data_IF_642485981553
#
_entry.id   IF_642485981553
#
_cell.length_a   1.000
_cell.length_b   1.000
_cell.length_c   1.000
_cell.angle_alpha   90.00
_cell.angle_beta   90.00
_cell.angle_gamma   90.00
#
_symmetry.space_group_name_H-M   'P 1'
#
loop_
_entity.id
_entity.type
_entity.pdbx_description
1 polymer ?
#
# COMPACT_ATOMS: atom_id res chain seq x y z
N UNK A 1 -4.02 2.77 -29.54
CA UNK A 1 -3.63 2.87 -28.21
C UNK A 1 -4.02 4.38 -27.32
N UNK A 2 -3.51 5.78 -28.11
CA UNK A 2 -3.98 6.74 -27.68
C UNK A 2 -5.21 7.05 -26.60
N UNK A 3 -6.46 6.51 -27.33
CA UNK A 3 -7.64 6.10 -26.91
C UNK A 3 -7.99 5.19 -25.94
N UNK A 4 -6.93 4.40 -25.20
CA UNK A 4 -6.94 3.64 -24.37
C UNK A 4 -6.02 3.52 -23.03
N UNK A 5 -4.67 4.55 -24.00
CA UNK A 5 -4.57 5.67 -22.46
C UNK A 5 -5.17 6.56 -21.91
N UNK A 6 -5.67 7.39 -23.08
CA UNK A 6 -6.87 8.24 -22.15
C UNK A 6 -7.76 8.51 -21.67
N UNK A 7 -8.53 6.95 -21.46
CA UNK A 7 -9.51 6.23 -20.97
C UNK A 7 -9.01 6.01 -19.62
N UNK A 8 -7.73 5.04 -19.61
CA UNK A 8 -7.36 5.04 -18.12
C UNK A 8 -6.85 5.97 -17.78
N UNK A 9 -6.25 7.17 -18.10
CA UNK A 9 -5.99 8.36 -17.14
C UNK A 9 -7.37 8.94 -17.04
N UNK A 10 -8.46 9.20 -17.76
CA UNK A 10 -9.65 9.41 -16.87
C UNK A 10 -10.32 9.15 -15.90
N UNK A 11 -9.94 7.38 -16.03
CA UNK A 11 -10.16 6.47 -14.95
C UNK A 11 -9.59 6.66 -13.77
N UNK A 12 -8.37 6.87 -13.70
CA UNK A 12 -7.31 7.47 -12.44
C UNK A 12 -7.80 8.79 -11.71
N UNK A 13 -7.94 9.98 -12.77
CA UNK A 13 -8.54 11.04 -12.72
C UNK A 13 -9.42 11.33 -11.84
N UNK A 14 -10.86 10.54 -11.95
CA UNK A 14 -11.77 10.35 -11.28
C UNK A 14 -11.84 9.63 -9.65
N UNK A 15 -10.59 9.09 -9.56
CA UNK A 15 -10.70 8.62 -7.99
C UNK A 15 -9.59 9.26 -7.47
N UNK A 16 -8.71 9.77 -7.96
CA UNK A 16 -7.20 9.86 -6.95
C UNK A 16 -7.92 11.70 -6.71
N UNK A 17 -8.21 12.27 -7.30
CA UNK A 17 -8.99 13.31 -6.75
C UNK A 17 -9.65 13.58 -5.68
N UNK A 18 -10.69 12.47 -5.62
CA UNK A 18 -11.85 12.63 -4.14
C UNK A 18 -10.79 12.09 -3.74
N UNK A 19 -9.64 10.62 -3.35
CA UNK A 19 -8.98 10.58 -2.26
C UNK A 19 -7.88 11.27 -1.71
N UNK A 20 -7.15 11.92 -2.63
CA UNK A 20 -6.04 13.53 -1.99
C UNK A 20 -6.67 14.29 -1.88
N UNK A 21 -8.27 14.78 -2.32
CA UNK A 21 -8.77 15.51 -1.37
C UNK A 21 -9.72 15.34 0.19
N UNK A 22 -9.80 13.80 0.39
CA UNK A 22 -10.16 13.68 2.15
C UNK A 22 -8.58 13.17 2.68
N UNK A 23 -7.66 13.33 1.85
CA UNK A 23 -6.28 13.18 2.66
C UNK A 23 -6.15 14.77 3.41
N UNK A 24 -6.13 14.67 4.86
CA UNK A 24 -5.29 15.92 5.67
C UNK A 24 -4.25 15.47 5.45
N UNK A 25 -3.75 16.82 5.26
CA UNK A 25 -1.90 16.99 4.86
C UNK A 25 -1.08 16.62 6.03
N UNK A 26 -0.33 15.97 6.08
CA UNK A 26 0.79 15.21 7.37
C UNK A 26 2.02 15.91 6.57
N UNK A 27 2.76 16.64 7.82
CA UNK A 27 4.11 16.73 7.64
C UNK A 27 4.64 16.74 9.03
N UNK A 28 5.78 15.28 8.44
CA UNK A 28 6.61 15.06 9.95
C UNK A 28 7.87 16.00 9.71
N UNK A 29 8.03 16.22 11.02
CA UNK A 29 9.21 17.31 11.52
C UNK A 29 10.54 16.04 10.97
N UNK A 30 10.37 14.96 11.38
CA UNK A 30 11.80 13.85 10.85
C UNK A 30 12.26 13.01 10.18
N UNK A 31 11.29 13.28 8.93
CA UNK A 31 11.33 13.07 7.81
C UNK A 31 10.90 13.87 6.71
N UNK A 32 11.57 13.70 5.66
CA UNK A 32 11.64 15.19 4.22
C UNK A 32 10.15 14.44 3.52
N UNK A 33 9.19 14.53 4.06
CA UNK A 33 8.04 13.78 3.39
C UNK A 33 7.87 13.96 1.43
N UNK A 34 7.25 15.39 1.73
CA UNK A 34 7.41 16.16 0.13
C UNK A 34 8.39 15.57 -0.80
N UNK A 35 9.68 15.71 -0.49
CA UNK A 35 10.81 15.68 -0.83
C UNK A 35 11.06 14.29 -1.50
N UNK A 36 10.84 13.23 -0.36
CA UNK A 36 11.12 12.17 -0.79
C UNK A 36 10.04 11.49 -1.68
N UNK A 37 8.94 12.38 -1.73
CA UNK A 37 7.70 11.43 -2.51
C UNK A 37 7.59 11.76 -4.06
N UNK A 38 7.90 13.21 -3.93
CA UNK A 38 8.48 13.72 -5.41
C UNK A 38 10.02 13.20 -6.23
N UNK A 39 11.03 12.31 -5.15
CA UNK A 39 11.88 11.74 -5.67
C UNK A 39 11.45 10.64 -6.48
N UNK A 40 10.70 10.13 -5.06
CA UNK A 40 9.86 8.18 -5.95
C UNK A 40 9.14 8.65 -6.91
N UNK A 41 8.47 9.30 -7.20
CA UNK A 41 7.72 9.74 -8.47
C UNK A 41 8.49 10.04 -9.87
N UNK A 42 9.34 10.91 -9.57
CA UNK A 42 10.49 10.71 -10.67
C UNK A 42 11.12 9.73 -11.38
N UNK A 43 11.54 8.48 -10.25
CA UNK A 43 12.22 7.17 -9.92
C UNK A 43 11.17 6.04 -11.09
N UNK A 44 9.78 6.41 -10.67
CA UNK A 44 8.62 5.98 -10.99
C UNK A 44 8.38 5.86 -12.37
N UNK A 45 8.56 7.10 -12.81
CA UNK A 45 8.39 7.27 -14.28
C UNK A 45 9.60 7.43 -15.08
N UNK A 46 10.50 7.14 -14.77
CA UNK A 46 11.90 6.63 -15.68
C UNK A 46 11.94 5.28 -15.98
N UNK A 47 11.63 4.43 -14.73
CA UNK A 47 12.07 3.12 -14.81
C UNK A 47 10.80 2.20 -14.50
N UNK A 48 9.41 2.61 -14.23
CA UNK A 48 8.28 1.86 -14.10
C UNK A 48 8.10 0.60 -15.53
N UNK A 49 7.96 1.73 -17.00
CA UNK A 49 8.20 0.50 -18.08
C UNK A 49 8.64 -0.59 -18.18
N UNK A 50 10.00 -0.34 -17.99
CA UNK A 50 11.18 -1.16 -18.19
C UNK A 50 11.04 -2.78 -17.33
N UNK A 51 10.56 -1.83 -16.18
CA UNK A 51 10.17 -2.80 -15.04
C UNK A 51 9.07 -3.56 -15.33
N UNK A 52 7.86 -2.74 -15.52
CA UNK A 52 6.81 -3.66 -16.19
C UNK A 52 6.94 -4.94 -17.41
N UNK A 53 7.77 -4.19 -17.68
CA UNK A 53 8.13 -5.12 -19.23
C UNK A 53 8.48 -6.56 -18.10
N UNK A 54 10.00 -6.49 -17.32
CA UNK A 54 10.50 -7.60 -17.19
C UNK A 54 9.56 -8.52 -16.13
N UNK A 55 8.40 -7.87 -15.32
CA UNK A 55 7.34 -8.92 -14.83
C UNK A 55 6.39 -8.99 -16.03
N UNK A 56 6.46 -8.64 -17.46
CA UNK A 56 4.77 -9.15 -17.57
C UNK A 56 5.42 -10.34 -18.57
N UNK A 57 7.04 -10.09 -19.26
CA UNK A 57 7.74 -11.28 -19.79
C UNK A 57 7.70 -12.89 -19.21
N UNK A 58 7.19 -12.53 -17.61
CA UNK A 58 7.78 -14.04 -17.01
C UNK A 58 5.72 -14.03 -16.55
N UNK A 59 5.40 -13.33 -16.06
CA UNK A 59 4.06 -13.48 -15.72
C UNK A 59 2.97 -12.73 -16.36
N UNK A 60 1.80 -12.67 -17.05
CA UNK A 60 0.98 -12.38 -17.63
C UNK A 60 0.09 -11.45 -16.35
N UNK A 61 -0.29 -10.03 -16.20
CA UNK A 61 -1.04 -8.90 -14.96
C UNK A 61 -1.89 -9.95 -14.33
N UNK A 62 -3.11 -10.77 -15.34
CA UNK A 62 -3.81 -11.73 -14.99
C UNK A 62 -3.81 -12.44 -14.15
N UNK A 63 -2.42 -13.30 -14.14
CA UNK A 63 -2.35 -14.32 -13.39
C UNK A 63 -2.06 -13.44 -12.25
N UNK A 64 -1.08 -12.70 -12.18
CA UNK A 64 -0.36 -11.51 -10.77
C UNK A 64 -1.68 -10.78 -9.94
N UNK A 65 -2.42 -10.82 -10.88
CA UNK A 65 -3.78 -10.22 -9.88
C UNK A 65 -4.46 -10.80 -9.31
N UNK A 66 -4.49 -12.38 -9.87
CA UNK A 66 -5.03 -13.50 -9.48
C UNK A 66 -4.80 -13.96 -8.20
N UNK A 67 -3.24 -14.40 -8.48
CA UNK A 67 -2.13 -14.81 -7.33
C UNK A 67 -2.13 -13.73 -5.99
N UNK A 68 -2.24 -12.40 -5.92
CA UNK A 68 -2.61 -11.45 -4.92
C UNK A 68 -3.67 -11.32 -4.28
N UNK A 69 -4.54 -12.52 -4.44
CA UNK A 69 -5.87 -12.75 -3.60
C UNK A 69 -5.87 -13.70 -2.98
N UNK A 70 -4.51 -13.64 -1.79
CA UNK A 70 -4.11 -14.42 -0.36
C UNK A 70 -4.51 -13.03 0.44
N UNK A 71 -4.40 -13.80 1.97
CA UNK A 71 -3.84 -13.01 3.02
C UNK A 71 -2.21 -12.98 3.23
N UNK A 72 -1.97 -11.74 3.96
CA UNK A 72 -0.61 -11.44 3.82
C UNK A 72 -0.32 -10.81 2.23
N UNK A 73 -0.51 -10.69 1.12
CA UNK A 73 -0.12 -10.47 -0.10
C UNK A 73 0.09 -8.65 0.02
N UNK A 74 1.32 -8.55 -0.36
CA UNK A 74 1.30 -7.02 -0.40
C UNK A 74 1.23 -6.32 -1.28
N UNK A 75 1.00 -7.67 -2.65
CA UNK A 75 -0.06 -7.05 -3.96
C UNK A 75 -1.65 -6.70 -3.43
N UNK A 76 -1.51 -5.61 -3.57
CA UNK A 76 -2.77 -4.80 -3.29
C UNK A 76 -3.21 -4.17 -3.64
N UNK A 77 -4.79 -3.70 -2.86
CA UNK A 77 -5.30 -1.71 -3.79
C UNK A 77 -4.29 -1.24 -3.61
N UNK A 78 -3.69 -0.49 -2.56
CA UNK A 78 -3.06 0.62 -2.45
C UNK A 78 -1.79 0.55 -3.10
N UNK A 79 -1.45 -0.85 -3.01
CA UNK A 79 0.08 -1.01 -4.19
C UNK A 79 -0.48 -0.67 -5.64
N UNK A 80 -1.59 -1.38 -6.15
CA UNK A 80 -2.21 -1.28 -7.27
C UNK A 80 -2.30 0.66 -7.41
N UNK A 81 -3.26 1.12 -6.74
CA UNK A 81 -3.36 2.68 -6.58
C UNK A 81 -1.70 3.48 -7.03
N UNK A 82 -1.35 2.71 -6.21
CA UNK A 82 0.32 3.58 -6.33
C UNK A 82 1.13 3.14 -7.37
N UNK A 83 0.93 2.42 -8.22
CA UNK A 83 1.67 1.94 -9.13
C UNK A 83 1.18 2.80 -10.60
N UNK A 84 0.13 3.07 -10.88
CA UNK A 84 -0.41 3.89 -11.75
C UNK A 84 0.07 5.92 -11.10
N UNK A 85 -0.89 5.86 -9.90
CA UNK A 85 -0.19 7.22 -9.45
C UNK A 85 0.87 7.90 -9.29
N UNK A 86 2.16 6.85 -8.98
CA UNK A 86 3.43 7.43 -8.73
C UNK A 86 4.08 7.68 -9.92
N UNK A 87 3.97 6.59 -11.35
CA UNK A 87 3.93 7.16 -12.54
C UNK A 87 3.35 8.11 -12.90
N UNK A 88 2.26 8.53 -13.21
CA UNK A 88 1.45 9.87 -13.70
C UNK A 88 1.91 11.23 -13.13
N UNK A 89 1.93 11.19 -11.51
CA UNK A 89 2.58 12.05 -11.11
C UNK A 89 4.15 12.55 -11.31
N UNK A 90 4.86 11.31 -11.71
CA UNK A 90 6.33 11.12 -11.74
C UNK A 90 6.37 11.85 -13.69
N UNK A 91 5.68 11.60 -14.42
CA UNK A 91 5.20 11.89 -15.76
C UNK A 91 4.96 13.17 -15.71
N UNK A 92 3.82 14.35 -14.88
CA UNK A 92 3.59 15.57 -15.00
C UNK A 92 4.86 16.44 -14.45
N UNK A 93 5.91 15.68 -13.21
CA UNK A 93 6.98 16.38 -13.00
C UNK A 93 8.09 16.67 -13.96
N UNK A 94 8.03 15.45 -14.45
CA UNK A 94 9.02 15.12 -15.83
C UNK A 94 8.97 15.91 -17.10
N UNK A 95 7.36 16.03 -17.59
CA UNK A 95 7.15 17.30 -18.67
C UNK A 95 7.47 18.37 -18.40
N UNK A 96 7.44 18.81 -17.46
CA UNK A 96 7.79 19.69 -17.08
C UNK A 96 9.25 20.34 -17.50
N UNK A 97 10.55 19.70 -16.95
CA UNK A 97 12.10 19.50 -17.01
C UNK A 97 12.31 19.08 -18.49
N UNK A 98 11.86 18.00 -19.08
CA UNK A 98 12.09 17.66 -20.63
C UNK A 98 10.54 16.84 -20.97
N UNK A 99 9.71 17.61 -21.95
CA UNK A 99 8.50 17.29 -22.46
C UNK A 99 8.84 15.90 -23.73
N UNK A 100 10.33 15.68 -24.17
CA UNK A 100 10.82 14.66 -25.03
C UNK A 100 10.16 13.52 -24.63
N UNK A 101 10.58 13.50 -23.29
CA UNK A 101 10.49 11.79 -22.39
C UNK A 101 9.22 11.20 -22.75
N UNK A 102 8.36 11.98 -22.70
CA UNK A 102 6.44 11.33 -22.23
C UNK A 102 6.62 10.66 -23.51
N UNK A 103 6.00 9.44 -23.63
CA UNK A 103 5.68 8.76 -24.86
C UNK A 103 4.61 8.00 -24.24
N UNK A 104 3.41 7.54 -25.14
CA UNK A 104 2.22 6.88 -25.21
C UNK A 104 2.67 6.03 -25.39
N UNK A 105 3.64 4.99 -25.07
CA UNK A 105 4.15 3.94 -25.60
C UNK A 105 4.16 3.51 -24.11
N UNK A 106 5.67 4.01 -23.82
CA UNK A 106 5.62 4.04 -22.27
C UNK A 106 4.58 3.94 -21.09
N UNK A 107 3.68 4.85 -21.54
CA UNK A 107 2.42 4.96 -20.57
C UNK A 107 1.32 4.06 -20.55
N UNK A 108 1.25 3.47 -21.86
CA UNK A 108 0.79 2.24 -22.29
C UNK A 108 1.30 0.89 -21.57
N UNK A 109 2.66 0.79 -21.59
CA UNK A 109 3.03 -0.29 -20.72
C UNK A 109 3.10 0.08 -19.34
N UNK A 110 2.71 0.77 -18.66
CA UNK A 110 2.34 0.84 -17.13
C UNK A 110 0.76 0.93 -16.56
N UNK A 111 0.21 2.04 -18.00
CA UNK A 111 -1.44 1.90 -17.26
C UNK A 111 -2.31 0.44 -17.93
N UNK A 112 -1.55 -0.10 -18.89
CA UNK A 112 -2.16 -1.79 -19.08
C UNK A 112 -2.08 -2.82 -18.02
N UNK A 113 -0.69 -2.67 -18.27
CA UNK A 113 -0.26 -3.18 -16.29
C UNK A 113 -1.17 -3.47 -15.16
N UNK A 114 -1.16 -2.03 -14.81
CA UNK A 114 -1.88 -1.77 -13.83
C UNK A 114 -3.90 -2.08 -14.21
N UNK A 115 -4.27 -2.05 -15.06
CA UNK A 115 -5.55 -2.15 -15.00
C UNK A 115 -6.04 -3.45 -15.40
N UNK A 116 -4.69 -4.50 -15.98
CA UNK A 116 -5.45 -6.01 -16.17
C UNK A 116 -4.82 -6.58 -15.10
N UNK A 117 -4.05 -5.99 -14.34
CA UNK A 117 -3.94 -6.60 -12.60
C UNK A 117 -4.75 -6.57 -11.69
N UNK A 118 -5.37 -4.65 -11.82
CA UNK A 118 -6.79 -4.51 -10.86
C UNK A 118 -8.05 -5.00 -11.38
N UNK A 119 -8.11 -5.35 -12.31
CA UNK A 119 -9.17 -5.80 -13.24
C UNK A 119 -9.28 -7.53 -12.22
N UNK A 120 -7.95 -8.56 -12.60
CA UNK A 120 -8.00 -9.67 -11.98
C UNK A 120 -7.88 -10.14 -10.43
N UNK A 121 -6.90 -9.01 -9.83
CA UNK A 121 -7.11 -8.59 -8.54
C UNK A 121 -8.57 -8.38 -7.82
N UNK A 122 -9.54 -7.43 -8.23
CA UNK A 122 -10.77 -7.66 -8.11
C UNK A 122 -11.35 -8.82 -8.27
N UNK A 123 -11.43 -9.71 -9.28
CA UNK A 123 -12.40 -10.44 -10.15
C UNK A 123 -13.22 -10.03 -10.76
N UNK A 124 -13.37 -8.70 -10.94
CA UNK A 124 -14.45 -8.23 -12.13
C UNK A 124 -13.71 -7.32 -12.96
N UNK A 125 -14.27 -6.02 -13.60
CA UNK A 125 -14.06 -5.16 -14.81
C UNK A 125 -13.90 -4.12 -14.01
N UNK A 126 -14.11 -3.76 -12.69
CA UNK A 126 -13.43 -2.92 -11.69
C UNK A 126 -12.09 -2.42 -11.84
N UNK A 127 -11.47 -1.25 -12.21
CA UNK A 127 -10.19 -0.72 -11.72
C UNK A 127 -10.19 -0.33 -10.65
N UNK A 128 -11.29 0.75 -9.81
CA UNK A 128 -10.68 1.00 -8.49
C UNK A 128 -12.16 0.45 -7.56
N UNK A 129 -11.93 0.67 -6.37
CA UNK A 129 -12.50 0.20 -5.03
C UNK A 129 -13.60 1.19 -5.44
N UNK A 130 -13.53 2.58 -5.55
CA UNK A 130 -14.72 3.29 -5.76
C UNK A 130 -15.62 3.10 -6.73
N UNK A 131 -15.48 1.83 -7.74
CA UNK A 131 -16.42 1.66 -8.83
C UNK A 131 -17.23 0.36 -7.98
N UNK A 132 -17.15 -0.23 -7.09
CA UNK A 132 -17.64 -1.04 -6.19
C UNK A 132 -18.13 -0.76 -4.76
N UNK A 133 -18.36 0.70 -4.79
CA UNK A 133 -18.79 1.70 -3.72
C UNK A 133 -17.96 1.45 -2.42
N UNK A 134 -16.61 1.61 -2.32
CA UNK A 134 -15.61 1.57 -2.04
C UNK A 134 -15.86 0.14 -1.17
N UNK A 135 -15.45 -1.29 -1.89
CA UNK A 135 -15.50 -2.54 -1.12
C UNK A 135 -13.69 -3.23 -1.87
N UNK A 136 -13.34 -3.95 -1.15
CA UNK A 136 -12.49 -4.72 -1.59
C UNK A 136 -12.37 -6.13 -1.11
N UNK A 137 -13.79 -6.70 -2.00
CA UNK A 137 -13.56 -7.91 -1.79
C UNK A 137 -12.75 -9.02 -2.40
N UNK A 138 -11.70 -9.46 -2.08
CA UNK A 138 -11.38 -10.34 -2.87
C UNK A 138 -10.81 -11.76 -2.52
N UNK A 139 -10.96 -11.99 -1.03
CA UNK A 139 -10.62 -13.59 -0.91
C UNK A 139 -12.09 -14.57 -1.12
N UNK A 140 -11.34 -15.95 -1.83
CA UNK A 140 -12.20 -16.86 -1.97
C UNK A 140 -12.93 -17.28 -0.83
N UNK A 141 -14.50 -18.21 -0.93
CA UNK A 141 -15.01 -18.87 -0.33
C UNK A 141 -13.99 -19.33 0.60
N UNK A 142 -13.64 -20.28 0.42
CA UNK A 142 -12.90 -20.90 0.87
C UNK A 142 -12.09 -20.93 2.11
N UNK A 143 -11.04 -19.30 1.65
CA UNK A 143 -10.00 -18.65 2.49
C UNK A 143 -10.93 -18.06 3.29
N UNK A 144 -12.36 -17.36 3.07
CA UNK A 144 -13.02 -16.47 4.44
C UNK A 144 -13.77 -17.76 5.08
N UNK A 145 -14.21 -18.85 4.96
CA UNK A 145 -14.19 -19.70 5.56
C UNK A 145 -13.70 -20.05 6.81
N UNK A 146 -11.99 -20.09 6.19
CA UNK A 146 -10.95 -20.73 6.93
C UNK A 146 -10.80 -19.60 7.95
N UNK A 147 -10.67 -18.45 7.54
CA UNK A 147 -10.62 -16.80 8.29
C UNK A 147 -12.19 -16.71 9.41
N UNK A 148 -12.74 -17.22 9.23
CA UNK A 148 -14.07 -16.79 9.51
C UNK A 148 -14.10 -17.74 10.42
N UNK A 149 -13.88 -18.88 10.72
CA UNK A 149 -13.98 -20.05 11.69
C UNK A 149 -13.37 -20.25 12.92
N UNK A 150 -12.06 -19.27 12.30
CA UNK A 150 -10.62 -19.08 13.56
C UNK A 150 -11.19 -17.75 14.42
N UNK A 151 -12.21 -16.97 14.17
CA UNK A 151 -12.96 -16.00 14.77
C UNK A 151 -13.95 -16.37 16.35
N UNK A 152 -13.12 -15.51 17.34
CA UNK A 152 -13.77 -15.89 18.60
C UNK A 152 -13.93 -14.82 19.14
N UNK A 153 -15.49 -14.57 20.06
CA UNK A 153 -15.87 -13.44 20.64
C UNK A 153 -14.79 -12.24 21.22
N UNK A 154 -15.44 -11.51 21.55
CA UNK A 154 -14.56 -10.35 22.12
C UNK A 154 -15.30 -9.57 23.31
N UNK A 155 -14.75 -9.80 24.36
CA UNK A 155 -15.01 -8.89 25.35
C UNK A 155 -14.51 -7.84 26.02
N UNK A 156 -14.76 -6.75 26.72
CA UNK A 156 -14.52 -5.73 26.97
C UNK A 156 -12.77 -5.56 27.35
N UNK A 157 -12.21 -6.32 28.06
CA UNK A 157 -10.55 -6.63 28.23
C UNK A 157 -9.71 -6.94 27.41
N UNK A 158 -10.42 -8.13 26.12
CA UNK A 158 -9.85 -8.66 24.74
C UNK A 158 -9.38 -7.48 23.96
N UNK A 159 -10.77 -6.73 23.48
CA UNK A 159 -10.63 -5.49 22.79
C UNK A 159 -9.84 -4.47 23.71
N UNK A 160 -9.77 -4.62 24.95
CA UNK A 160 -8.63 -3.47 25.08
C UNK A 160 -6.90 -4.13 24.55
N UNK A 161 -6.85 -4.99 24.47
CA UNK A 161 -5.79 -5.82 24.50
C UNK A 161 -5.18 -5.73 22.99
N UNK A 162 -6.18 -6.09 21.92
CA UNK A 162 -6.96 -5.86 20.63
C UNK A 162 -6.45 -4.87 20.17
N UNK A 163 -7.01 -3.18 20.46
CA UNK A 163 -6.73 -1.86 20.31
C UNK A 163 -4.95 -1.45 20.62
N UNK A 164 -4.86 -1.87 21.46
CA UNK A 164 -3.15 -2.23 21.96
C UNK A 164 -1.94 -2.23 20.92
N UNK A 165 -2.41 -3.71 20.80
CA UNK A 165 -1.55 -4.32 19.86
C UNK A 165 -1.99 -4.11 17.87
N UNK A 166 -3.08 -3.72 17.79
CA UNK A 166 -3.39 -3.23 16.50
C UNK A 166 -2.65 -1.89 16.39
N UNK A 167 -2.72 -1.06 17.36
CA UNK A 167 -2.03 0.25 17.46
C UNK A 167 -0.70 0.12 17.31
N UNK A 168 -0.25 -0.58 18.33
CA UNK A 168 1.11 -0.72 18.30
C UNK A 168 1.83 -1.28 17.16
N UNK A 169 1.53 -2.12 16.38
CA UNK A 169 1.79 -2.29 15.18
C UNK A 169 1.73 -1.48 13.62
N UNK A 170 0.60 -1.03 13.99
CA UNK A 170 0.50 0.44 12.71
C UNK A 170 1.46 1.70 12.82
N UNK A 171 1.58 2.00 13.78
CA UNK A 171 2.74 2.70 14.48
C UNK A 171 4.05 2.40 14.69
N UNK A 172 4.59 0.97 14.73
CA UNK A 172 5.26 0.05 14.38
C UNK A 172 5.96 0.68 13.13
N UNK A 173 4.99 -0.14 11.97
CA UNK A 173 5.13 -0.43 10.48
C UNK A 173 5.20 1.32 9.71
N UNK A 174 4.09 2.23 10.54
CA UNK A 174 4.65 3.83 9.76
C UNK A 174 5.83 4.42 10.10
N UNK A 175 6.67 4.11 11.35
CA UNK A 175 7.70 4.76 11.21
C UNK A 175 8.83 3.65 9.92
N UNK A 176 8.50 2.46 10.12
CA UNK A 176 9.68 1.17 9.40
C UNK A 176 9.29 1.54 7.99
N UNK A 177 8.54 2.50 7.67
CA UNK A 177 7.89 2.66 6.05
C UNK A 177 7.95 4.17 5.63
N UNK A 178 9.27 4.48 6.79
CA UNK A 178 9.16 6.25 6.62
C UNK A 178 7.82 7.13 6.42
N UNK A 179 7.28 6.87 7.64
CA UNK A 179 5.94 7.55 7.76
C UNK A 179 5.25 7.77 6.57
N UNK A 180 5.21 6.62 5.93
CA UNK A 180 4.23 5.95 4.65
C UNK A 180 3.03 4.80 5.54
N UNK A 181 1.87 5.14 4.94
CA UNK A 181 0.74 4.11 5.32
C UNK A 181 0.32 3.22 4.66
N UNK A 182 1.24 2.36 4.17
CA UNK A 182 1.15 1.27 3.41
C UNK A 182 2.45 -0.01 4.10
N UNK A 183 2.60 -0.29 5.07
CA UNK A 183 2.76 -1.81 5.97
C UNK A 183 1.59 -2.02 6.47
N UNK A 184 0.39 -1.77 6.15
CA UNK A 184 -0.85 -2.39 6.48
C UNK A 184 -1.83 -2.65 5.18
N UNK A 185 -2.64 -2.90 5.27
CA UNK A 185 -3.70 -2.80 4.40
C UNK A 185 -5.31 -3.97 4.63
N UNK A 186 -6.39 -3.23 4.18
CA UNK A 186 -7.74 -3.42 4.54
C UNK A 186 -8.09 -4.18 3.49
N UNK A 187 -9.06 -5.47 3.21
CA UNK A 187 -9.89 -5.63 2.60
C UNK A 187 -11.38 -6.16 3.55
N UNK A 188 -12.39 -6.03 2.32
CA UNK A 188 -14.25 -5.90 2.70
C UNK A 188 -14.51 -4.61 2.47
N UNK A 189 -15.51 -4.01 3.12
CA UNK A 189 -16.28 -5.11 4.36
C UNK A 189 -16.63 -6.42 3.88
N UNK A 190 -16.09 -7.68 4.23
CA UNK A 190 -16.99 -8.41 4.16
C UNK A 190 -18.46 -8.52 4.60
N UNK A 191 -19.18 -9.79 4.82
CA UNK A 191 -20.63 -9.82 5.02
C UNK A 191 -21.04 -10.89 6.47
N UNK A 192 -21.17 -11.10 7.34
CA UNK A 192 -21.80 -12.38 7.85
C UNK A 192 -23.60 -12.42 7.89
N UNK A 193 -23.48 -13.80 7.59
CA UNK A 193 -25.24 -13.74 7.60
C UNK A 193 -26.19 -13.70 8.91
N UNK A 194 -25.72 -12.88 9.79
CA UNK A 194 -26.02 -12.21 11.06
C UNK A 194 -26.22 -10.84 10.60
N UNK A 195 -25.52 -9.93 9.66
CA UNK A 195 -25.81 -9.13 8.97
C UNK A 195 -24.11 -8.02 9.98
N UNK A 196 -23.12 -8.67 10.30
CA UNK A 196 -22.35 -8.22 10.83
C UNK A 196 -21.41 -7.53 9.68
N UNK A 197 -20.57 -6.89 9.92
CA UNK A 197 -18.95 -6.52 9.13
C UNK A 197 -18.02 -6.93 9.34
N UNK A 198 -17.17 -7.92 8.26
CA UNK A 198 -15.65 -7.97 8.82
C UNK A 198 -14.75 -7.42 7.82
N UNK A 199 -14.00 -6.85 8.60
CA UNK A 199 -12.69 -6.55 7.87
C UNK A 199 -11.70 -7.25 7.89
N UNK A 200 -10.79 -7.51 6.79
CA UNK A 200 -9.36 -8.53 7.04
C UNK A 200 -8.15 -7.22 6.95
N UNK A 201 -7.38 -7.11 8.10
CA UNK A 201 -6.37 -6.46 7.99
C UNK A 201 -5.26 -6.99 7.66
N UNK A 202 -4.28 -6.94 6.92
CA UNK A 202 -2.94 -7.44 6.77
C UNK A 202 -1.74 -6.58 7.18
N UNK A 203 -0.71 -6.85 7.64
CA UNK A 203 0.75 -6.65 8.15
C UNK A 203 1.64 -6.96 7.43
N UNK A 204 2.13 -6.03 6.84
CA UNK A 204 3.59 -7.07 5.80
C UNK A 204 5.23 -6.33 6.50
N UNK A 205 5.24 -7.16 5.97
CA UNK A 205 7.21 -6.91 5.69
C UNK A 205 7.43 -6.66 7.58
N UNK A 206 6.86 -7.06 8.31
CA UNK A 206 7.11 -7.04 10.04
C UNK A 206 8.69 -7.10 10.38
N UNK A 207 9.36 -7.98 10.13
CA UNK A 207 10.66 -8.55 10.12
C UNK A 207 11.60 -8.09 9.19
N UNK A 208 12.85 -8.69 9.01
CA UNK A 208 13.81 -8.33 8.23
C UNK A 208 13.45 -8.17 6.54
N UNK A 209 13.35 -7.56 5.89
CA UNK A 209 13.20 -7.31 4.76
C UNK A 209 14.05 -6.63 3.44
N UNK A 210 13.64 -6.59 2.47
CA UNK A 210 14.34 -5.90 1.48
C UNK A 210 14.44 -3.96 1.77
N UNK A 211 14.12 -3.64 2.84
CA UNK A 211 14.45 -1.94 3.28
C UNK A 211 16.04 -2.21 4.19
N UNK A 212 16.69 -1.88 3.72
CA UNK A 212 18.35 -2.08 4.06
C UNK A 212 18.35 -1.84 5.36
N UNK A 213 16.93 -0.61 6.16
CA UNK A 213 17.21 0.01 7.45
C UNK A 213 16.45 -1.26 8.52
N UNK A 214 15.64 -2.43 7.95
CA UNK A 214 14.85 -3.03 8.51
C UNK A 214 15.86 -4.43 9.57
N UNK A 215 17.25 -4.12 9.66
CA UNK A 215 17.34 -4.75 10.66
C UNK A 215 17.21 -4.25 12.46
N UNK A 216 16.59 -3.24 12.35
CA UNK A 216 15.34 -3.31 13.55
C UNK A 216 14.98 -3.84 13.84
N UNK A 217 14.61 -4.91 13.17
CA UNK A 217 13.52 -5.98 13.05
C UNK A 217 13.87 -7.09 13.70
N UNK A 218 15.14 -7.49 13.58
CA UNK A 218 15.71 -8.86 13.35
C UNK A 218 14.71 -10.30 14.26
N UNK A 219 14.42 -9.34 15.91
CA UNK A 219 13.94 -10.54 16.83
C UNK A 219 12.34 -10.28 16.45
N UNK A 220 11.56 -10.03 14.99
CA UNK A 220 10.22 -10.23 14.94
C UNK A 220 10.19 -11.94 14.34
N UNK A 221 8.90 -12.67 15.24
CA UNK A 221 8.54 -13.62 15.19
C UNK A 221 8.16 -14.01 13.61
N UNK A 222 7.15 -12.97 13.33
CA UNK A 222 6.85 -13.27 12.10
C UNK A 222 7.06 -12.19 11.28
N UNK A 223 6.78 -12.42 9.54
CA UNK A 223 7.23 -11.34 8.41
C UNK A 223 5.67 -10.78 8.36
N UNK A 224 4.60 -11.70 8.12
CA UNK A 224 3.13 -11.06 7.68
C UNK A 224 2.07 -11.66 8.68
N UNK A 225 1.51 -10.64 9.40
CA UNK A 225 0.16 -11.05 10.08
C UNK A 225 -1.15 -10.86 9.49
N UNK A 226 -2.19 -11.36 9.54
CA UNK A 226 -3.69 -11.03 9.14
C UNK A 226 -4.49 -11.28 10.22
N UNK A 227 -5.05 -10.09 9.64
CA UNK A 227 -5.91 -10.08 11.31
C UNK A 227 -7.71 -9.73 11.12
N UNK A 228 -8.86 -10.57 11.64
CA UNK A 228 -9.81 -10.51 10.90
C UNK A 228 -10.52 -9.76 12.50
N UNK A 229 -11.06 -8.44 12.05
CA UNK A 229 -11.93 -8.19 12.83
C UNK A 229 -13.53 -7.92 12.45
N UNK A 230 -14.16 -8.66 13.03
CA UNK A 230 -15.82 -8.57 13.17
C UNK A 230 -16.64 -7.44 14.06
N UNK A 231 -16.97 -6.57 13.13
CA UNK A 231 -17.67 -4.91 13.65
C UNK A 231 -19.25 -5.30 13.87
N UNK A 232 -19.93 -5.05 14.83
CA UNK A 232 -21.47 -5.03 15.13
C UNK A 232 -21.64 -4.14 13.96
N UNK A 233 -23.42 -4.84 13.37
CA UNK A 233 -23.56 -3.83 12.31
C UNK A 233 -24.25 -2.48 12.55
N UNK A 234 -24.27 -1.84 13.57
CA UNK A 234 -24.23 -0.74 13.95
C UNK A 234 -23.34 0.81 13.43
N UNK A 235 -22.14 0.19 12.79
CA UNK A 235 -21.16 0.64 11.58
C UNK A 235 -21.24 0.64 10.73
N UNK A 236 -21.16 1.57 9.89
CA UNK A 236 -21.06 1.66 8.33
C UNK A 236 -19.16 1.66 8.31
N UNK A 237 -18.91 0.76 7.68
CA UNK A 237 -17.63 0.21 6.75
C UNK A 237 -17.71 0.73 5.31
N UNK A 238 -16.28 1.42 4.80
CA UNK A 238 -15.89 1.16 3.21
C UNK A 238 -14.56 1.51 3.65
N UNK A 239 -13.78 0.83 2.26
CA UNK A 239 -13.04 0.72 1.89
C UNK A 239 -12.20 1.12 0.82
N UNK A 240 -11.39 2.26 0.73
CA UNK A 240 -10.61 2.78 -0.75
C UNK A 240 -9.78 2.13 -0.96
N UNK A 241 -9.29 2.91 -2.58
CA UNK A 241 -7.75 2.19 -2.79
C UNK A 241 -6.70 2.95 -1.84
N UNK A 242 -6.70 3.40 -0.88
CA UNK A 242 -5.97 3.31 -0.02
C UNK A 242 -5.78 2.15 1.14
N UNK A 243 -6.75 0.93 0.96
CA UNK A 243 -6.59 0.00 1.76
C UNK A 243 -6.69 0.61 3.64
N UNK A 244 -7.35 1.46 3.89
CA UNK A 244 -8.06 2.17 4.96
C UNK A 244 -9.43 1.97 5.07
N UNK A 245 -9.36 1.74 6.41
CA UNK A 245 -11.20 1.34 6.68
C UNK A 245 -11.61 2.77 7.16
N UNK A 246 -12.37 3.44 6.40
CA UNK A 246 -13.05 4.66 6.26
C UNK A 246 -14.48 3.95 7.46
N UNK A 247 -14.81 4.46 8.46
CA UNK A 247 -16.29 4.10 9.59
C UNK A 247 -17.10 5.22 9.97
N UNK A 248 -17.95 5.46 10.19
CA UNK A 248 -19.60 5.87 10.72
C UNK A 248 -20.02 4.99 11.83
N UNK A 249 -19.76 4.97 13.36
CA UNK A 249 -18.90 6.19 13.14
C UNK A 249 -17.46 5.71 13.31
N UNK A 250 -16.59 6.59 13.43
CA UNK A 250 -15.11 7.05 12.62
C UNK A 250 -14.12 5.81 13.97
N UNK A 251 -14.68 5.29 15.40
CA UNK A 251 -13.41 4.94 16.29
C UNK A 251 -14.70 2.80 15.67
N UNK A 252 -14.35 2.47 15.22
CA UNK A 252 -15.30 1.14 14.91
C UNK A 252 -14.91 0.06 15.31
N UNK A 253 -13.96 0.27 15.76
CA UNK A 253 -12.79 -0.58 16.98
C UNK A 253 -13.45 -0.38 18.77
N UNK A 254 -14.32 0.50 18.86
CA UNK A 254 -15.25 0.28 19.48
C UNK A 254 -16.67 -0.62 19.73
N UNK A 255 -16.57 -1.38 18.66
CA UNK A 255 -17.75 -2.00 18.12
C UNK A 255 -17.24 -3.61 17.64
N UNK A 256 -16.18 -3.66 18.39
CA UNK A 256 -15.42 -4.96 17.92
C UNK A 256 -16.00 -6.18 18.76
N UNK A 257 -16.67 -7.08 17.74
CA UNK A 257 -17.79 -8.32 18.57
C UNK A 257 -17.11 -9.58 18.44
N UNK A 258 -15.75 -9.52 16.88
CA UNK A 258 -15.08 -10.77 17.25
C UNK A 258 -13.85 -10.35 16.56
N UNK A 259 -12.93 -11.49 16.76
CA UNK A 259 -11.29 -11.14 16.49
C UNK A 259 -11.08 -12.73 16.08
N UNK A 260 -9.94 -12.48 14.99
CA UNK A 260 -8.99 -13.85 15.29
C UNK A 260 -7.57 -13.52 14.45
N UNK A 261 -6.41 -13.87 14.90
CA UNK A 261 -5.09 -13.61 13.95
C UNK A 261 -4.40 -14.33 13.51
N UNK A 262 -3.59 -14.60 12.28
CA UNK A 262 -3.07 -15.42 11.23
C UNK A 262 -1.64 -14.98 11.35
N UNK A 263 -1.04 -16.07 10.20
CA UNK A 263 0.41 -15.68 9.40
C UNK A 263 -0.15 -16.39 8.75
N UNK A 264 1.09 -16.57 7.51
CA UNK A 264 1.07 -17.22 6.32
C UNK A 264 2.24 -17.76 5.87
N UNK A 265 3.41 -16.88 6.77
CA UNK A 265 4.90 -16.95 6.64
C UNK A 265 5.09 -18.64 6.16
N UNK A 266 4.75 -19.91 6.92
CA UNK A 266 4.46 -20.98 6.39
C UNK A 266 4.22 -21.89 4.69
N UNK A 267 3.55 -20.69 4.51
CA UNK A 267 3.15 -20.59 3.30
C UNK A 267 1.32 -21.11 3.70
N UNK A 268 0.60 -21.36 4.57
CA UNK A 268 -0.55 -22.08 4.77
C UNK A 268 -1.11 -20.99 5.97
N UNK A 269 -1.96 -20.92 6.13
CA UNK A 269 -2.54 -20.05 7.21
C UNK A 269 -2.88 -20.66 8.59
N UNK A 270 -1.94 -20.37 9.19
CA UNK A 270 -2.10 -20.74 10.59
C UNK A 270 -2.52 -19.35 11.76
N UNK A 271 -3.13 -19.89 12.64
CA UNK A 271 -3.93 -19.22 13.55
C UNK A 271 -2.66 -18.88 14.48
N UNK A 272 -3.04 -17.72 14.94
CA UNK A 272 -2.49 -17.10 16.23
C UNK A 272 -3.28 -16.88 17.51
N UNK A 273 -2.62 -17.24 18.55
CA UNK A 273 -3.21 -16.65 19.89
C UNK A 273 -2.87 -15.57 20.61
N UNK A 274 -3.70 -14.79 21.09
CA UNK A 274 -3.37 -13.56 22.15
C UNK A 274 -2.03 -13.70 22.55
N UNK A 275 -1.69 -14.26 22.99
CA UNK A 275 -0.25 -14.27 23.67
C UNK A 275 0.52 -13.77 22.60
N UNK A 276 0.51 -14.48 21.47
CA UNK A 276 1.41 -14.02 20.35
C UNK A 276 0.92 -13.05 19.81
N UNK A 277 -0.20 -12.62 19.89
CA UNK A 277 -0.51 -10.87 19.34
C UNK A 277 0.54 -10.24 20.61
N UNK A 278 -0.07 -10.41 22.03
CA UNK A 278 0.98 -9.66 22.21
C UNK A 278 2.39 -9.66 23.00
N UNK A 279 2.95 -10.48 22.28
CA UNK A 279 4.46 -10.90 21.87
C UNK A 279 4.79 -10.52 20.71
N UNK A 280 4.47 -10.32 19.72
CA UNK A 280 4.93 -9.25 18.64
C UNK A 280 4.59 -7.65 18.90
N UNK A 281 3.75 -7.81 19.47
CA UNK A 281 3.32 -6.06 19.97
C UNK A 281 4.44 -5.68 20.45
N UNK A 282 4.98 -6.22 21.49
CA UNK A 282 5.78 -5.68 22.87
C UNK A 282 7.32 -5.97 21.63
N UNK A 283 7.37 -6.87 20.80
CA UNK A 283 8.26 -6.86 19.91
C UNK A 283 8.93 -5.29 19.03
N UNK A 284 7.39 -5.49 18.22
CA UNK A 284 7.22 -4.22 17.65
C UNK A 284 7.52 -2.72 18.46
N UNK A 285 7.66 -2.75 19.56
CA UNK A 285 7.74 -1.70 20.49
C UNK A 285 9.10 -0.86 20.35
N UNK A 286 9.61 -2.63 20.83
CA UNK A 286 11.30 -2.42 20.76
C UNK A 286 12.00 -1.56 19.41
N UNK A 287 11.39 -2.62 18.44
CA UNK A 287 11.90 -1.88 17.26
C UNK A 287 11.74 -0.97 16.81
N UNK A 288 10.28 -0.15 16.89
CA UNK A 288 10.33 0.92 16.19
C UNK A 288 10.70 2.21 17.45
N UNK A 289 11.21 1.53 18.86
CA UNK A 289 12.21 2.71 19.85
C UNK A 289 13.38 2.68 18.62
N UNK A 290 14.19 1.73 18.55
CA UNK A 290 15.22 1.58 18.14
C UNK A 290 15.32 2.25 16.70
N UNK A 291 14.25 2.24 15.91
CA UNK A 291 14.60 2.24 14.44
C UNK A 291 14.44 4.15 14.74
N UNK A 292 13.56 4.93 15.12
CA UNK A 292 13.53 6.22 15.73
C UNK A 292 14.58 6.71 16.15
N UNK A 293 15.48 6.17 16.85
CA UNK A 293 17.27 6.65 17.15
C UNK A 293 18.02 6.59 16.23
N UNK A 294 17.46 5.46 15.24
CA UNK A 294 18.51 4.92 13.43
C UNK A 294 18.07 6.38 13.27
N UNK A 295 16.25 6.60 12.46
CA UNK A 295 16.40 7.53 11.82
C UNK A 295 16.59 9.24 12.26
N UNK A 296 17.02 9.63 13.20
CA UNK A 296 17.26 10.54 14.13
C UNK A 296 18.81 11.00 13.71
N UNK A 297 19.86 9.57 13.40
CA UNK A 297 21.23 10.08 13.42
C UNK A 297 21.61 9.70 11.32
N UNK A 298 20.33 9.90 10.88
CA UNK A 298 20.31 9.32 9.34
C UNK A 298 20.54 11.12 8.94
N UNK A 299 21.00 12.06 7.92
CA UNK A 299 21.39 12.71 7.59
C UNK A 299 20.10 12.83 6.37
N UNK A 300 19.94 13.97 6.00
CA UNK A 300 18.82 14.21 5.13
C UNK A 300 18.52 13.25 3.82
N UNK A 301 19.93 13.13 2.84
CA UNK A 301 19.29 11.83 1.58
C UNK A 301 19.30 10.59 2.06
N UNK A 302 20.01 10.15 2.85
CA UNK A 302 19.71 8.99 3.40
C UNK A 302 18.34 8.59 3.93
N UNK A 303 17.43 9.53 4.35
CA UNK A 303 16.40 9.75 4.81
C UNK A 303 15.35 9.69 3.76
N UNK A 304 15.61 10.59 2.76
CA UNK A 304 14.92 10.64 1.43
C UNK A 304 15.14 9.43 0.39
N UNK A 305 16.48 8.73 0.67
CA UNK A 305 16.48 7.56 -0.04
C UNK A 305 15.34 6.67 0.74
N UNK A 306 16.01 6.24 1.56
CA UNK A 306 14.83 5.64 2.63
C UNK A 306 13.09 5.55 2.49
N UNK A 307 12.97 6.87 2.14
CA UNK A 307 11.42 7.39 2.26
C UNK A 307 10.85 6.94 -0.03
N UNK A 308 11.46 7.54 -0.26
CA UNK A 308 11.59 7.58 -1.85
C UNK A 308 11.72 6.01 -2.31
N UNK A 309 12.50 5.31 -1.95
CA UNK A 309 12.89 3.36 -2.35
C UNK A 309 11.52 2.61 -1.29
N UNK A 310 10.43 3.07 -0.40
CA UNK A 310 9.61 2.68 -0.23
C UNK A 310 8.27 2.98 -1.46
N UNK A 311 8.29 4.04 -2.19
CA UNK A 311 7.29 4.64 -2.72
C UNK A 311 7.63 3.97 -4.20
N UNK A 312 9.04 3.87 -4.49
CA UNK A 312 9.15 3.53 -5.31
C UNK A 312 8.82 1.84 -5.93
N UNK A 313 8.94 1.21 -4.74
CA UNK A 313 9.08 -0.14 -4.71
C UNK A 313 7.73 -0.62 -4.86
N UNK A 314 6.64 0.29 -5.19
CA UNK A 314 5.37 -0.12 -5.19
C UNK A 314 4.94 -1.24 -6.30
N UNK A 315 5.84 -1.34 -7.17
CA UNK A 315 6.10 -3.13 -8.21
C UNK A 315 6.31 -3.88 -7.79
N UNK A 316 7.12 -3.96 -6.53
CA UNK A 316 8.13 -4.80 -6.01
C UNK A 316 7.14 -6.34 -5.57
N UNK A 317 6.01 -6.36 -4.98
CA UNK A 317 5.05 -7.56 -4.60
C UNK A 317 5.14 -8.00 -5.57
N UNK A 318 4.26 -7.27 -6.82
CA UNK A 318 3.84 -7.45 -8.26
C UNK A 318 5.35 -8.74 -9.11
N UNK A 319 6.34 -7.90 -9.03
CA UNK A 319 7.96 -8.65 -9.20
C UNK A 319 7.82 -10.10 -8.36
N UNK A 320 7.97 -10.13 -6.77
CA UNK A 320 8.29 -11.04 -6.25
C UNK A 320 6.68 -12.35 -6.41
N UNK A 321 5.84 -11.69 -6.98
CA UNK A 321 4.77 -13.00 -7.51
C UNK A 321 5.38 -13.48 -8.57
N UNK A 322 5.96 -12.73 -9.65
CA UNK A 322 6.24 -12.99 -10.68
C UNK A 322 7.63 -14.20 -10.67
N UNK A 323 7.91 -13.72 -9.70
CA UNK A 323 9.58 -14.88 -9.45
C UNK A 323 10.67 -13.72 -10.21
N UNK A 324 10.55 -12.20 -10.32
CA UNK A 324 11.75 -11.70 -10.57
C UNK A 324 12.21 -9.94 -9.91
N UNK A 325 11.92 -10.25 -8.74
CA UNK A 325 12.33 -9.15 -7.80
C UNK A 325 13.80 -9.03 -7.64
N UNK A 326 14.40 -10.20 -7.77
CA UNK A 326 16.15 -10.13 -7.47
C UNK A 326 16.35 -9.45 -8.97
N UNK A 327 15.90 -10.11 -10.02
CA UNK A 327 16.33 -9.28 -11.43
C UNK A 327 16.74 -7.80 -11.79
N UNK A 328 15.49 -7.31 -10.54
CA UNK A 328 15.61 -5.98 -10.69
C UNK A 328 16.25 -5.40 -10.13
N UNK A 329 17.23 -3.95 -10.21
CA UNK A 329 17.58 -3.09 -9.42
C UNK A 329 16.70 -2.36 -8.90
N UNK A 330 16.55 -2.51 -7.41
CA UNK A 330 15.93 -1.26 -6.54
C UNK A 330 16.05 0.02 -6.14
N UNK A 331 17.80 0.49 -6.51
CA UNK A 331 18.18 1.05 -5.93
C UNK A 331 17.30 2.64 -6.23
N UNK A 332 17.57 3.03 -5.06
CA UNK A 332 16.53 4.69 -5.22
C UNK A 332 17.27 5.74 -4.17
N UNK A 333 17.59 6.84 -4.49
CA UNK A 333 17.78 7.38 -6.32
C UNK A 333 18.34 6.62 -6.80
N UNK A 334 18.13 6.63 -8.29
CA UNK A 334 19.09 5.73 -9.55
C UNK A 334 19.34 7.27 -10.61
N UNK A 335 17.92 6.63 -11.24
CA UNK A 335 17.40 6.94 -12.38
C UNK A 335 17.39 8.58 -12.78
N UNK A 336 17.24 9.32 -11.38
CA UNK A 336 17.29 10.91 -11.54
C UNK A 336 18.36 11.74 -11.48
N UNK A 337 18.59 12.58 -12.80
CA UNK A 337 19.12 13.16 -12.69
C UNK A 337 20.05 14.40 -11.81
N UNK A 338 21.72 14.00 -11.78
CA UNK A 338 22.26 14.98 -10.63
C UNK A 338 21.81 16.51 -10.83
N UNK A 339 22.05 16.76 -11.63
CA UNK A 339 21.48 18.59 -11.56
C UNK A 339 19.33 18.85 -11.49
N UNK A 340 19.32 17.23 -11.19
CA UNK A 340 17.56 17.71 -11.36
C UNK A 340 16.77 17.93 -9.87
N UNK A 341 18.33 16.78 -9.12
CA UNK A 341 17.80 16.28 -7.65
C UNK A 341 18.05 17.38 -6.66
N UNK A 342 18.96 18.68 -6.44
CA UNK A 342 18.57 19.54 -5.77
C UNK A 342 17.15 20.48 -5.93
N UNK A 343 16.10 20.13 -7.06
CA UNK A 343 15.21 20.99 -7.51
C UNK A 343 14.08 20.16 -7.09
N UNK A 344 14.02 19.11 -7.03
CA UNK A 344 13.20 18.17 -7.00
C UNK A 344 13.20 17.64 -5.40
N UNK A 345 14.38 18.03 -4.48
CA UNK A 345 14.30 17.73 -3.22
C UNK A 345 14.30 18.74 -2.45
N UNK A 346 13.67 19.80 -3.18
CA UNK A 346 13.21 21.10 -2.25
C UNK A 346 12.16 21.05 -1.22
N UNK A 347 12.36 21.55 0.24
CA UNK A 347 11.30 21.39 0.63
C UNK A 347 10.04 22.58 0.18
N UNK A 348 9.14 22.35 -0.32
CA UNK A 348 8.29 23.15 -1.04
C UNK A 348 6.95 22.40 -0.35
N UNK A 349 6.08 23.69 0.04
CA UNK A 349 4.74 23.22 0.77
C UNK A 349 3.75 23.16 -0.66
N UNK A 350 3.69 21.82 -0.86
CA UNK A 350 2.43 21.43 -1.73
C UNK A 350 1.71 22.47 -2.34
N UNK A 351 1.47 23.03 -3.64
CA UNK A 351 0.45 24.09 -3.70
C UNK A 351 -0.33 23.29 -4.07
N UNK A 352 -1.67 23.35 -3.23
CA UNK A 352 -3.02 23.37 -3.68
C UNK A 352 -3.56 23.18 -4.98
N UNK A 353 -3.68 22.21 -5.60
CA UNK A 353 -3.86 22.11 -6.84
C UNK A 353 -4.95 22.57 -7.50
N UNK A 354 -5.66 23.20 -8.33
CA UNK A 354 -7.12 23.80 -8.27
C UNK A 354 -7.81 22.66 -8.68
N UNK A 355 -8.95 22.68 -7.50
CA UNK A 355 -9.69 21.43 -7.28
C UNK A 355 -10.73 20.93 -8.48
N UNK A 356 -10.68 21.59 -9.71
CA UNK A 356 -11.23 21.80 -11.03
C UNK A 356 -10.50 20.99 -12.25
N UNK A 357 -9.12 21.01 -12.04
CA UNK A 357 -8.46 21.00 -13.11
C UNK A 357 -8.06 19.29 -13.07
N UNK A 358 -7.65 18.74 -14.06
CA UNK A 358 -7.52 17.21 -14.18
C UNK A 358 -6.31 17.43 -13.62
N UNK A 359 -6.11 15.86 -12.75
CA UNK A 359 -4.50 16.01 -12.15
C UNK A 359 -3.41 15.63 -13.25
N UNK A 360 -4.17 14.60 -14.06
CA UNK A 360 -3.14 14.13 -15.21
C UNK A 360 -3.96 14.66 -16.38
N UNK A 361 -2.49 15.07 -17.21
CA UNK A 361 -3.17 15.66 -18.65
C UNK A 361 -3.09 13.99 -19.46
N UNK A 362 -3.86 14.40 -20.43
CA UNK A 362 -4.63 13.00 -21.66
C UNK A 362 -3.55 13.85 -22.85
N UNK A 363 -2.92 12.87 -23.74
CA UNK A 363 -2.23 13.30 -25.10
C UNK A 363 -3.56 13.51 -25.95
N UNK A 364 -2.73 14.49 -26.53
CA UNK A 364 -3.72 14.94 -27.62
C UNK A 364 -3.73 13.87 -29.37
#
# INVERSE_FOLDING_TARGET
MIERVNHLIGEINSVSRDLMAERTHYSSQLIPVSAYVVLSTVEAFLRYPDIVESIVEKMPPEEIGKRARTPGSQANSVFLWGVANFFLIGRRVMSLADPSIDSVERTHTVLDFWARTSQAYRGNDHLHAANANNTIQVYSEETLETLFAGVSSVDNERRQIIRKANATLINYLFLLYFDTRVGHGDTGPYRLPDGRSVIVRDYFRLGESDFWWSGVSKEMPYNNLTGVFVINKNVDLTITDFGTTVSNPENYLDDLSGFALFTTDSGEIRQLSDEELVAVADVAKTAQKNHYRSIVKMDRDEKIACGSYVYFTFLRPFAEIAGVADDIDWTCPRDTPEDLYPFITLDSEPQIADPDAELFTRYE
#
